data_IF_136810421301
#
_entry.id   IF_136810421301
#
_cell.length_a   1.000
_cell.length_b   1.000
_cell.length_c   1.000
_cell.angle_alpha   90.00
_cell.angle_beta   90.00
_cell.angle_gamma   90.00
#
_symmetry.space_group_name_H-M   'P 1'
#
loop_
_entity.id
_entity.type
_entity.pdbx_description
1 polymer ?
#
# COMPACT_ATOMS: atom_id res chain seq x y z
N UNK A 1 15.08 -1.27 3.96
CA UNK A 1 14.31 0.39 3.36
C UNK A 1 14.77 1.29 2.18
N UNK A 2 15.87 1.94 2.53
CA UNK A 2 16.26 2.72 0.99
C UNK A 2 16.47 2.06 0.07
N UNK A 3 17.18 0.90 -0.17
CA UNK A 3 17.15 -0.06 -1.22
C UNK A 3 15.71 -0.20 -1.96
N UNK A 4 14.90 -0.49 -1.51
CA UNK A 4 12.60 -0.73 -1.59
C UNK A 4 12.91 0.68 -2.44
N UNK A 5 12.89 1.73 -1.70
CA UNK A 5 12.31 2.98 -1.77
C UNK A 5 13.02 3.52 -3.08
N UNK A 6 14.71 3.48 -3.52
CA UNK A 6 15.15 3.68 -4.38
C UNK A 6 14.41 2.94 -5.76
N UNK A 7 13.98 1.33 -5.74
CA UNK A 7 13.57 0.92 -6.74
C UNK A 7 12.14 1.27 -6.91
N UNK A 8 11.37 1.52 -5.99
CA UNK A 8 9.98 2.46 -6.45
C UNK A 8 10.07 3.41 -6.62
N UNK A 9 11.32 4.45 -6.41
CA UNK A 9 11.51 5.97 -6.69
C UNK A 9 11.64 5.57 -8.47
N UNK A 10 12.41 4.52 -8.73
CA UNK A 10 12.84 4.11 -10.37
C UNK A 10 11.52 4.11 -10.99
N UNK A 11 10.34 3.11 -10.74
CA UNK A 11 9.34 3.34 -11.19
C UNK A 11 8.61 4.04 -11.21
N UNK A 12 7.88 4.90 -10.22
CA UNK A 12 7.46 6.10 -9.88
C UNK A 12 7.98 7.13 -10.78
N UNK A 13 9.07 7.70 -11.59
CA UNK A 13 9.49 8.79 -12.55
C UNK A 13 9.23 8.07 -13.64
N UNK A 14 9.37 6.84 -13.64
CA UNK A 14 8.62 6.14 -15.23
C UNK A 14 7.47 6.28 -15.47
N UNK A 15 6.23 6.63 -14.12
CA UNK A 15 5.15 6.93 -14.06
C UNK A 15 4.77 5.33 -14.10
N UNK A 16 5.34 4.48 -13.73
CA UNK A 16 4.62 3.22 -13.58
C UNK A 16 4.50 2.74 -11.67
N UNK A 17 3.26 2.25 -11.61
CA UNK A 17 3.18 1.84 -10.05
C UNK A 17 3.16 0.15 -10.42
N UNK A 18 3.83 0.03 -8.98
CA UNK A 18 4.02 -1.83 -8.87
C UNK A 18 2.36 -2.43 -8.73
N UNK A 19 2.18 -1.98 -7.46
CA UNK A 19 0.56 -2.28 -6.64
C UNK A 19 0.60 -3.85 -6.20
N UNK A 20 1.89 -4.29 -6.12
CA UNK A 20 1.85 -5.10 -5.33
C UNK A 20 3.31 -5.66 -4.72
N UNK A 21 3.42 -4.23 -4.26
CA UNK A 21 4.36 -4.44 -3.11
C UNK A 21 4.24 -5.21 -2.08
N UNK A 22 4.86 -6.46 -1.54
CA UNK A 22 4.97 -6.81 -0.48
C UNK A 22 6.27 -7.77 -0.06
N UNK A 23 6.47 -8.40 1.12
CA UNK A 23 7.65 -8.84 1.41
C UNK A 23 8.12 -9.69 0.44
N UNK A 24 7.15 -11.08 -0.50
CA UNK A 24 7.16 -11.79 -1.01
C UNK A 24 7.86 -11.42 -2.33
N UNK A 25 8.05 -10.60 -2.55
CA UNK A 25 8.05 -9.35 -3.93
C UNK A 25 9.36 -8.82 -3.75
N UNK A 26 10.38 -9.28 -2.60
CA UNK A 26 11.32 -8.52 -2.45
C UNK A 26 12.38 -9.49 -1.88
N UNK A 27 12.98 -10.05 -3.03
CA UNK A 27 14.01 -11.27 -2.83
C UNK A 27 15.38 -10.53 -3.37
N UNK A 28 16.34 -11.34 -2.28
CA UNK A 28 18.19 -11.15 -2.98
C UNK A 28 18.43 -12.11 -3.63
N UNK A 29 19.41 -11.51 -4.30
CA UNK A 29 19.73 -11.92 -5.39
C UNK A 29 20.69 -13.33 -5.12
N UNK A 30 21.12 -13.11 -3.95
CA UNK A 30 22.01 -14.42 -3.20
C UNK A 30 21.71 -14.63 -1.78
N UNK A 31 22.03 -15.50 -1.26
CA UNK A 31 22.00 -15.98 0.36
C UNK A 31 23.20 -15.30 0.81
N UNK A 32 24.21 -14.82 0.26
CA UNK A 32 25.21 -14.70 1.11
C UNK A 32 25.09 -12.98 1.04
N UNK A 33 25.68 -12.28 1.87
CA UNK A 33 26.05 -11.10 2.31
C UNK A 33 26.28 -9.89 1.04
N UNK A 34 26.66 -10.32 0.27
CA UNK A 34 26.88 -9.52 -1.16
C UNK A 34 25.05 -10.03 -2.08
N UNK A 35 24.19 -10.50 -1.61
CA UNK A 35 22.99 -9.99 -2.16
C UNK A 35 22.52 -9.31 -2.09
N UNK A 36 21.73 -8.66 -3.55
CA UNK A 36 20.98 -7.41 -3.33
C UNK A 36 19.62 -7.75 -3.50
N UNK A 37 19.03 -6.52 -2.61
CA UNK A 37 17.62 -6.84 -2.77
C UNK A 37 17.10 -5.99 -4.00
N UNK A 38 16.30 -7.38 -4.60
CA UNK A 38 15.29 -6.99 -5.90
C UNK A 38 13.87 -6.98 -5.59
N UNK A 39 12.97 -5.94 -6.34
CA UNK A 39 11.50 -5.96 -6.39
C UNK A 39 11.64 -6.78 -7.33
N UNK A 40 10.48 -7.67 -7.39
CA UNK A 40 9.61 -8.75 -8.32
C UNK A 40 8.61 -8.82 -8.45
N UNK A 41 7.92 -9.27 -9.56
CA UNK A 41 6.48 -9.48 -9.73
C UNK A 41 5.65 -8.30 -10.38
N UNK A 42 5.63 -8.23 -11.46
CA UNK A 42 5.15 -6.78 -12.11
C UNK A 42 4.11 -7.52 -12.71
N UNK A 43 3.13 -8.51 -12.33
CA UNK A 43 1.58 -9.10 -12.56
C UNK A 43 0.99 -7.96 -12.46
N UNK A 44 0.96 -7.49 -11.29
CA UNK A 44 -0.02 -6.28 -11.18
C UNK A 44 0.32 -4.81 -11.45
N UNK A 45 1.47 -4.42 -12.38
CA UNK A 45 2.23 -3.26 -12.59
C UNK A 45 1.57 -2.33 -13.41
N UNK A 46 1.67 -1.03 -13.75
CA UNK A 46 0.49 -0.59 -14.50
C UNK A 46 1.55 0.84 -14.72
N UNK A 47 1.23 1.39 -16.47
CA UNK A 47 1.38 2.50 -16.28
C UNK A 47 0.32 3.80 -15.67
N UNK A 48 1.18 4.46 -15.06
CA UNK A 48 -0.26 5.22 -14.49
C UNK A 48 -0.47 6.89 -15.44
N UNK A 49 0.79 7.00 -16.48
CA UNK A 49 0.62 8.00 -17.35
C UNK A 49 -0.80 7.36 -18.81
N UNK A 50 -2.01 7.12 -18.07
CA UNK A 50 -3.08 7.09 -19.50
C UNK A 50 -3.64 8.59 -19.99
N UNK A 51 -3.06 9.20 -20.49
CA UNK A 51 -3.75 10.10 -21.75
C UNK A 51 -4.37 9.97 -22.66
N UNK A 52 -5.19 8.83 -22.36
CA UNK A 52 -6.23 8.40 -23.63
C UNK A 52 -7.39 8.85 -22.83
N UNK A 53 -7.73 9.90 -22.09
CA UNK A 53 -9.03 10.26 -21.46
C UNK A 53 -8.68 12.14 -22.21
N UNK A 54 -9.53 11.98 -23.33
CA UNK A 54 -9.50 13.66 -23.85
C UNK A 54 -8.10 14.37 -24.02
N UNK A 55 -7.71 14.65 -25.09
CA UNK A 55 -7.03 16.27 -25.61
C UNK A 55 -8.19 17.01 -25.00
N UNK A 56 -7.50 18.31 -24.25
CA UNK A 56 -7.12 19.49 -24.03
C UNK A 56 -8.04 19.47 -22.30
N UNK A 57 -7.23 19.83 -21.40
CA UNK A 57 -7.40 20.59 -19.95
C UNK A 57 -6.44 22.29 -20.41
N UNK A 58 -7.61 23.05 -20.32
CA UNK A 58 -7.75 24.21 -20.73
C UNK A 58 -8.10 24.59 -19.09
N UNK A 59 -7.14 24.48 -18.29
CA UNK A 59 -7.57 24.39 -16.80
C UNK A 59 -6.90 25.85 -16.37
N UNK A 60 -8.05 26.48 -16.01
CA UNK A 60 -7.62 27.83 -14.60
C UNK A 60 -7.62 27.01 -13.48
N UNK A 61 -6.69 26.84 -12.10
CA UNK A 61 -6.32 26.38 -11.42
C UNK A 61 -7.24 26.36 -10.18
N UNK A 62 -8.25 26.62 -9.61
CA UNK A 62 -8.40 26.86 -8.38
C UNK A 62 -9.90 26.29 -7.80
N UNK A 63 -10.52 25.27 -8.67
CA UNK A 63 -11.66 25.06 -8.32
C UNK A 63 -11.65 23.55 -8.78
N UNK A 64 -10.72 22.97 -8.46
CA UNK A 64 -10.96 21.23 -9.26
C UNK A 64 -10.80 20.20 -7.98
N UNK A 65 -11.72 19.57 -7.81
CA UNK A 65 -12.54 18.88 -6.74
C UNK A 65 -11.12 17.06 -6.52
N UNK A 66 -11.23 16.44 -5.46
CA UNK A 66 -10.37 15.89 -4.65
C UNK A 66 -10.54 14.56 -5.99
N UNK A 67 -11.45 14.28 -6.46
CA UNK A 67 -11.65 13.37 -7.35
C UNK A 67 -10.93 13.16 -9.23
N UNK A 68 -10.91 14.75 -8.82
CA UNK A 68 -9.60 14.86 -10.56
C UNK A 68 -8.65 14.63 -9.88
N UNK A 69 -7.89 15.13 -8.97
CA UNK A 69 -6.37 14.12 -8.83
C UNK A 69 -6.90 12.62 -9.28
N UNK A 70 -6.52 12.74 -10.61
CA UNK A 70 -6.59 11.30 -11.22
C UNK A 70 -6.12 9.71 -10.74
N UNK A 71 -6.70 8.69 -11.12
CA UNK A 71 -6.27 7.05 -10.93
C UNK A 71 -5.30 7.18 -10.49
N UNK A 72 -3.90 7.71 -11.60
CA UNK A 72 -2.83 7.74 -11.38
C UNK A 72 -2.27 7.96 -9.73
N UNK A 73 -2.45 8.97 -9.11
CA UNK A 73 -2.19 9.14 -7.59
C UNK A 73 -2.61 8.24 -6.58
N UNK A 74 -3.49 7.30 -7.20
CA UNK A 74 -4.17 6.39 -6.12
C UNK A 74 -3.38 5.32 -6.31
N UNK A 75 -2.78 4.90 -7.90
CA UNK A 75 -1.91 3.61 -8.18
C UNK A 75 -0.23 3.78 -7.39
N UNK A 76 -0.22 4.70 -7.60
CA UNK A 76 1.20 5.65 -7.00
C UNK A 76 1.15 5.21 -5.17
N UNK A 77 -0.15 5.72 -5.03
CA UNK A 77 -0.32 5.55 -3.10
C UNK A 77 -0.15 4.16 -2.57
N UNK A 78 -0.63 3.44 -3.52
CA UNK A 78 -0.67 2.19 -3.05
C UNK A 78 0.68 1.59 -2.46
N UNK A 79 1.68 1.66 -3.61
CA UNK A 79 3.20 1.64 -3.41
C UNK A 79 3.36 2.24 -1.83
N UNK A 80 2.84 3.55 -1.89
CA UNK A 80 3.36 4.09 -0.85
C UNK A 80 2.47 3.45 0.57
N UNK A 81 1.81 3.10 0.45
CA UNK A 81 1.34 2.59 1.72
C UNK A 81 1.63 1.11 1.97
N UNK A 82 2.46 0.39 1.29
CA UNK A 82 2.88 -0.89 1.42
C UNK A 82 4.09 -0.41 1.84
N UNK A 83 5.23 0.59 1.44
CA UNK A 83 6.53 0.83 1.93
C UNK A 83 6.10 1.08 3.41
N UNK A 84 5.09 1.92 4.03
CA UNK A 84 4.83 1.77 5.37
C UNK A 84 4.64 0.39 5.79
N UNK A 85 3.43 -0.59 5.35
CA UNK A 85 3.25 -1.60 5.94
C UNK A 85 4.88 -2.61 6.21
N UNK A 86 5.10 -2.70 5.20
CA UNK A 86 6.89 -3.65 5.08
C UNK A 86 7.76 -2.74 6.18
N UNK A 87 7.95 -1.35 6.36
CA UNK A 87 8.56 -0.58 7.53
C UNK A 87 8.32 -0.56 8.60
N UNK A 88 7.09 -1.15 9.06
CA UNK A 88 6.76 -1.58 10.20
C UNK A 88 6.85 -2.77 10.65
N UNK A 89 6.80 -3.78 9.77
CA UNK A 89 7.24 -5.00 10.00
C UNK A 89 8.81 -5.01 10.27
N UNK A 90 9.66 -4.68 9.38
CA UNK A 90 11.18 -4.44 10.09
C UNK A 90 11.16 -3.88 10.58
N UNK A 91 10.68 -3.15 11.40
CA UNK A 91 10.88 -2.32 13.16
C UNK A 91 10.45 -3.00 13.89
N UNK A 92 9.62 -3.80 14.17
CA UNK A 92 9.16 -4.78 15.47
C UNK A 92 8.57 -6.31 14.83
N UNK A 93 8.52 -6.68 13.31
CA UNK A 93 8.21 -8.17 12.85
C UNK A 93 6.80 -8.68 12.85
N UNK A 94 6.34 -7.40 13.32
CA UNK A 94 4.89 -8.05 13.29
C UNK A 94 3.87 -6.78 12.47
N UNK A 95 2.76 -6.97 11.68
CA UNK A 95 1.92 -6.01 10.83
C UNK A 95 1.22 -5.05 11.78
N UNK A 96 0.89 -3.63 11.20
CA UNK A 96 0.58 -2.24 12.42
C UNK A 96 -0.94 -2.77 12.10
N UNK A 97 -1.36 -3.47 11.11
CA UNK A 97 -3.17 -4.07 11.98
C UNK A 97 -3.34 -5.62 12.13
N UNK A 98 -3.59 -5.45 13.56
CA UNK A 98 -3.62 -6.94 13.80
C UNK A 98 -5.54 -6.80 14.46
N UNK A 99 -5.64 -8.44 14.68
CA UNK A 99 -7.26 -9.03 15.55
C UNK A 99 -6.90 -8.84 16.64
N UNK A 100 -7.69 -8.33 17.53
CA UNK A 100 -7.58 -8.59 18.86
C UNK A 100 -7.95 -9.73 19.17
N UNK A 101 -8.13 -10.71 18.28
CA UNK A 101 -9.02 -12.46 19.04
C UNK A 101 -8.20 -13.06 18.19
N UNK A 102 -7.57 -13.33 17.71
CA UNK A 102 -6.29 -14.29 17.03
C UNK A 102 -7.25 -15.00 15.61
N UNK A 103 -8.28 -14.14 15.04
CA UNK A 103 -8.73 -14.80 13.83
C UNK A 103 -8.26 -13.75 12.61
N UNK A 104 -7.48 -14.71 12.03
CA UNK A 104 -7.45 -14.40 10.61
C UNK A 104 -9.15 -13.79 10.14
N UNK A 105 -8.87 -12.52 10.03
CA UNK A 105 -9.93 -11.20 9.27
C UNK A 105 -11.03 -11.68 10.56
N UNK A 106 -11.05 -10.83 11.07
CA UNK A 106 -12.71 -9.59 11.96
C UNK A 106 -12.88 -8.83 11.10
N UNK A 107 -13.96 -8.18 11.19
CA UNK A 107 -14.59 -7.44 10.43
C UNK A 107 -13.90 -6.03 11.00
N UNK A 108 -13.27 -6.17 12.06
CA UNK A 108 -12.57 -4.92 13.24
C UNK A 108 -11.60 -4.71 12.32
N UNK A 109 -10.69 -5.83 11.61
CA UNK A 109 -9.25 -5.40 10.70
C UNK A 109 -9.85 -4.59 9.50
N UNK A 110 -10.53 -4.55 9.07
CA UNK A 110 -11.11 -3.29 7.58
C UNK A 110 -11.25 -2.54 8.34
N UNK A 111 -12.11 -2.52 9.46
CA UNK A 111 -12.47 -1.53 9.94
C UNK A 111 -10.92 -0.13 10.13
N UNK A 112 -10.68 -1.18 11.14
CA UNK A 112 -8.90 -0.25 11.41
C UNK A 112 -8.34 0.03 10.55
N UNK A 113 -7.83 -0.62 9.08
CA UNK A 113 -7.26 0.48 8.28
C UNK A 113 -7.70 1.22 7.59
N UNK A 114 -9.20 1.05 7.06
CA UNK A 114 -9.93 2.03 6.62
C UNK A 114 -9.93 3.54 7.80
N UNK A 115 -10.12 3.27 9.22
CA UNK A 115 -9.82 4.37 10.09
C UNK A 115 -8.37 4.93 10.73
N UNK A 116 -7.06 3.73 9.88
CA UNK A 116 -5.85 4.15 10.35
C UNK A 116 -5.63 4.17 11.55
N UNK A 117 -6.00 3.13 12.28
CA UNK A 117 -6.07 3.09 13.59
C UNK A 117 -4.80 1.64 13.98
N UNK A 118 -3.72 2.20 14.12
CA UNK A 118 -2.69 1.23 14.65
C UNK A 118 -1.72 1.90 15.61
N UNK A 119 -1.16 1.40 16.29
CA UNK A 119 -0.34 2.28 17.51
C UNK A 119 1.04 1.28 17.48
N UNK A 120 2.24 1.38 18.36
CA UNK A 120 3.62 1.47 18.31
C UNK A 120 3.49 0.78 19.37
N UNK A 121 3.11 -0.54 19.92
CA UNK A 121 3.53 -1.02 21.40
C UNK A 121 5.01 -1.21 21.95
N UNK A 122 4.66 -1.28 23.23
CA UNK A 122 6.02 -1.78 24.17
C UNK A 122 6.09 -3.43 24.21
N UNK A 123 7.06 -3.57 23.97
CA UNK A 123 8.33 -3.32 23.96
C UNK A 123 9.11 -2.93 22.97
N UNK A 124 8.24 -3.41 21.70
CA UNK A 124 9.12 -3.87 20.29
C UNK A 124 9.28 -2.42 19.54
N UNK A 125 8.47 -1.36 20.40
CA UNK A 125 8.36 0.20 19.63
C UNK A 125 9.03 0.98 20.42
N UNK A 126 9.80 0.64 21.92
CA UNK A 126 10.40 1.39 23.11
C UNK A 126 11.59 2.15 22.18
N UNK A 127 12.42 1.45 21.55
CA UNK A 127 13.60 2.41 21.66
C UNK A 127 13.64 2.60 19.78
N UNK A 128 12.81 2.51 19.32
CA UNK A 128 12.33 3.47 17.59
C UNK A 128 12.16 4.15 17.85
N UNK A 129 13.58 5.09 17.16
CA UNK A 129 12.84 6.46 17.01
C UNK A 129 12.10 7.31 16.63
N UNK A 130 11.61 8.59 17.27
CA UNK A 130 10.40 9.54 16.52
C UNK A 130 10.23 9.74 15.00
N UNK A 131 11.79 10.03 14.56
CA UNK A 131 11.62 9.73 13.05
C UNK A 131 10.84 8.58 12.51
N UNK A 132 11.49 7.86 12.55
CA UNK A 132 10.88 6.33 12.00
C UNK A 132 9.22 5.96 12.34
N UNK A 133 8.78 6.75 13.25
CA UNK A 133 7.53 6.25 13.55
C UNK A 133 6.60 7.03 13.07
N UNK A 134 7.36 8.74 12.37
CA UNK A 134 6.78 9.65 12.00
C UNK A 134 6.70 9.51 10.20
N UNK A 135 7.38 8.65 10.07
CA UNK A 135 7.67 8.24 8.65
C UNK A 135 6.48 7.31 8.08
N UNK A 136 6.45 6.33 9.27
CA UNK A 136 5.27 5.41 8.51
C UNK A 136 3.95 6.08 9.22
N UNK A 137 3.77 7.03 10.36
CA UNK A 137 2.67 7.77 10.19
C UNK A 137 2.56 8.40 8.74
N UNK A 138 3.59 9.45 8.20
CA UNK A 138 3.19 9.47 6.78
C UNK A 138 2.89 8.78 5.51
N UNK A 139 3.16 7.43 5.82
CA UNK A 139 3.08 6.54 4.57
C UNK A 139 1.20 5.86 4.75
N UNK A 140 1.32 5.80 6.19
CA UNK A 140 0.00 4.51 6.54
C UNK A 140 -1.02 5.90 6.43
N UNK A 141 -0.69 6.84 5.67
CA UNK A 141 -2.34 8.04 6.02
C UNK A 141 -3.26 7.25 5.21
N UNK A 142 -4.46 7.63 5.51
CA UNK A 142 -5.85 6.88 5.15
C UNK A 142 -6.39 7.47 3.52
N UNK A 143 -6.12 8.75 3.74
CA UNK A 143 -6.36 9.66 2.58
C UNK A 143 -5.21 9.38 2.04
N UNK A 144 -5.16 9.12 0.30
CA UNK A 144 -4.08 8.65 -0.54
C UNK A 144 -3.77 10.31 -0.98
N UNK A 145 -4.69 11.58 -0.95
CA UNK A 145 -3.84 12.78 -1.66
C UNK A 145 -3.20 13.29 -0.35
N UNK A 146 -3.15 13.06 1.39
CA UNK A 146 -2.11 13.43 1.76
C UNK A 146 -1.18 12.28 2.49
N UNK A 147 -0.84 10.87 2.17
CA UNK A 147 -0.25 10.21 2.11
C UNK A 147 1.04 10.54 1.48
N UNK A 148 2.24 10.16 1.87
CA UNK A 148 3.45 10.60 1.40
C UNK A 148 4.04 10.31 -0.06
N UNK A 149 4.62 10.88 -0.71
CA UNK A 149 5.23 10.71 -2.08
C UNK A 149 6.56 9.94 -2.14
N UNK A 150 7.47 9.27 -3.12
CA UNK A 150 8.58 8.99 -3.08
C UNK A 150 9.41 9.13 -2.84
N UNK A 151 9.19 10.65 -3.50
CA UNK A 151 10.15 12.17 -3.33
C UNK A 151 10.03 12.54 -1.87
N UNK A 152 9.21 12.70 -1.58
CA UNK A 152 9.08 13.33 0.19
C UNK A 152 9.60 12.51 1.13
N UNK A 153 9.81 10.87 0.77
CA UNK A 153 10.14 9.62 1.78
C UNK A 153 11.75 9.69 1.46
N UNK A 154 12.47 9.83 -0.02
CA UNK A 154 13.48 9.82 -0.49
C UNK A 154 14.43 11.35 0.57
N UNK A 155 13.45 12.03 0.79
CA UNK A 155 14.04 13.45 1.28
C UNK A 155 14.20 13.18 2.79
N UNK A 156 13.62 12.50 3.14
CA UNK A 156 13.67 12.47 4.40
C UNK A 156 14.59 11.52 5.47
N UNK A 157 15.26 12.43 6.59
CA UNK A 157 16.19 12.29 6.97
C UNK A 157 16.48 10.70 7.56
N UNK A 158 15.92 10.04 7.64
CA UNK A 158 15.96 9.14 8.46
C UNK A 158 15.91 7.63 7.38
N UNK A 159 15.92 8.40 5.77
CA UNK A 159 15.82 7.60 5.00
C UNK A 159 17.37 8.13 3.74
N UNK A 160 17.53 9.56 3.49
CA UNK A 160 18.41 9.81 3.24
C UNK A 160 20.03 9.99 4.18
N UNK A 161 19.97 9.89 5.27
CA UNK A 161 21.03 9.80 6.47
C UNK A 161 20.92 8.10 6.85
N UNK A 162 20.66 7.62 6.30
CA UNK A 162 20.68 6.11 6.36
C UNK A 162 21.83 5.59 7.03
N UNK A 163 23.34 5.93 6.99
CA UNK A 163 24.40 5.84 7.37
C UNK A 163 24.78 6.58 8.92
N UNK A 164 23.81 7.49 9.29
CA UNK A 164 23.97 8.43 10.67
C UNK A 164 22.72 7.65 11.58
N UNK A 165 21.98 6.33 11.29
CA UNK A 165 21.12 6.27 11.93
C UNK A 165 21.75 5.42 12.96
N UNK A 166 20.73 5.15 14.19
CA UNK A 166 21.34 4.47 15.70
C UNK A 166 21.19 3.07 15.16
N UNK A 167 22.41 2.28 15.76
CA UNK A 167 22.49 0.55 15.74
C UNK A 167 21.96 -0.10 16.77
N UNK A 168 20.30 1.04 16.69
CA UNK A 168 19.43 0.42 17.72
C UNK A 168 19.06 -0.90 17.44
N UNK A 169 19.42 -2.15 18.57
CA UNK A 169 18.67 -3.78 18.50
C UNK A 169 17.24 -3.50 18.20
N UNK A 170 17.04 -4.60 17.45
CA UNK A 170 15.20 -4.12 16.79
C UNK A 170 14.64 -6.30 17.27
N UNK A 171 13.63 -6.30 17.78
CA UNK A 171 12.48 -7.29 18.48
C UNK A 171 12.55 -8.04 17.38
N UNK A 172 12.66 -7.45 15.90
CA UNK A 172 11.89 -8.10 14.61
C UNK A 172 12.43 -9.91 14.12
N UNK A 173 13.48 -10.07 14.41
CA UNK A 173 14.07 -10.97 14.36
C UNK A 173 13.49 -12.47 15.53
N UNK A 174 13.28 -11.68 16.59
CA UNK A 174 12.77 -12.82 17.22
C UNK A 174 11.13 -12.77 17.35
N UNK A 175 10.83 -11.56 16.98
CA UNK A 175 9.03 -11.71 16.95
C UNK A 175 8.93 -12.29 15.53
N UNK A 176 9.76 -12.41 14.14
CA UNK A 176 9.41 -13.50 13.32
C UNK A 176 9.36 -14.88 13.28
N UNK A 177 10.49 -15.27 14.16
CA UNK A 177 10.79 -16.41 14.32
C UNK A 177 9.60 -16.96 15.46
N UNK A 178 8.94 -16.11 16.42
CA UNK A 178 8.17 -17.05 17.23
C UNK A 178 6.67 -17.12 17.12
N UNK A 179 6.54 -16.20 15.63
CA UNK A 179 5.24 -15.68 15.23
C UNK A 179 5.46 -16.45 13.48
N UNK A 180 6.37 -17.61 13.03
CA UNK A 180 6.46 -18.22 12.53
C UNK A 180 5.07 -18.59 11.76
N UNK A 181 4.04 -19.12 12.59
CA UNK A 181 3.13 -20.07 12.26
C UNK A 181 1.93 -19.10 11.89
N UNK A 182 1.50 -17.50 12.46
CA UNK A 182 1.09 -16.47 12.35
C UNK A 182 1.78 -16.03 10.99
N UNK A 183 2.73 -16.39 10.46
CA UNK A 183 3.06 -15.30 8.88
C UNK A 183 2.42 -15.49 7.78
N UNK A 184 2.19 -17.23 7.34
CA UNK A 184 1.14 -17.01 6.28
C UNK A 184 -0.17 -15.87 6.32
N UNK A 185 -0.86 -16.08 7.43
CA UNK A 185 -2.14 -15.64 8.00
C UNK A 185 -1.74 -13.72 7.45
N UNK A 186 -0.60 -13.63 7.79
CA UNK A 186 0.01 -12.35 7.97
C UNK A 186 0.00 -11.56 6.52
N UNK A 187 0.79 -12.78 5.57
CA UNK A 187 0.59 -12.75 3.64
C UNK A 187 -0.62 -12.62 3.09
N UNK A 188 -1.45 -13.22 3.70
CA UNK A 188 -2.73 -13.35 2.75
C UNK A 188 -3.68 -12.54 2.97
N UNK A 189 -3.27 -11.53 4.26
CA UNK A 189 -4.22 -10.43 4.82
C UNK A 189 -3.46 -9.33 3.85
N UNK A 190 -2.22 -9.31 4.24
CA UNK A 190 -1.93 -7.94 3.00
C UNK A 190 -1.81 -8.15 1.50
N UNK A 191 -1.93 -9.68 1.29
CA UNK A 191 -2.51 -9.38 -0.14
C UNK A 191 -4.11 -9.13 -0.56
N UNK A 192 -4.78 -9.28 0.49
CA UNK A 192 -5.91 -8.99 0.68
C UNK A 192 -6.34 -7.46 0.59
N UNK A 193 -5.65 -6.99 1.36
CA UNK A 193 -5.26 -5.41 1.72
C UNK A 193 -4.75 -4.64 0.63
N UNK A 194 -3.99 -4.64 -0.54
CA UNK A 194 -3.52 -4.77 -1.46
C UNK A 194 -4.51 -4.87 -2.60
N UNK A 195 -6.00 -5.96 -2.67
CA UNK A 195 -6.46 -6.13 -3.63
C UNK A 195 -7.38 -5.05 -3.62
N UNK A 196 -7.51 -4.62 -2.11
CA UNK A 196 -9.14 -3.75 -1.65
C UNK A 196 -7.92 -1.98 -2.29
N UNK A 197 -7.37 -1.61 -2.36
CA UNK A 197 -6.55 -0.40 -2.33
C UNK A 197 -6.39 0.03 -4.02
N UNK A 198 -6.36 -1.14 -4.94
CA UNK A 198 -6.21 -1.41 -6.27
C UNK A 198 -7.16 -0.71 -6.99
N UNK A 199 -7.06 0.07 -7.87
CA UNK A 199 -8.62 0.36 -8.37
C UNK A 199 -8.35 -0.56 -10.00
N UNK A 200 -9.17 -1.88 -9.78
CA UNK A 200 -9.70 -2.28 -10.99
C UNK A 200 -10.28 -1.32 -12.20
N UNK A 201 -9.33 -1.35 -13.24
CA UNK A 201 -10.06 -0.68 -14.45
C UNK A 201 -10.48 -1.76 -15.42
N UNK A 202 -10.38 -2.94 -15.60
CA UNK A 202 -10.99 -4.41 -15.67
C UNK A 202 -12.57 -4.41 -15.47
N UNK A 203 -13.15 -3.78 -14.44
CA UNK A 203 -14.44 -3.62 -13.86
C UNK A 203 -15.78 -3.53 -15.14
N UNK A 204 -16.30 -4.53 -15.13
CA UNK A 204 -17.42 -4.37 -15.89
C UNK A 204 -17.95 -3.36 -15.19
N UNK A 205 -18.86 -2.38 -16.18
CA UNK A 205 -19.44 -1.02 -15.92
C UNK A 205 -20.59 -2.09 -16.06
N UNK A 206 -21.38 -1.00 -15.24
CA UNK A 206 -22.81 -1.58 -15.38
C UNK A 206 -23.88 -0.87 -16.43
N UNK A 207 -24.48 -1.69 -17.29
CA UNK A 207 -25.22 -0.95 -18.57
C UNK A 207 -26.21 -0.40 -17.68
N UNK A 208 -26.16 1.18 -18.52
CA UNK A 208 -27.48 2.05 -18.38
C UNK A 208 -29.02 0.70 -18.01
N UNK A 209 -29.97 1.45 -17.73
CA UNK A 209 -30.95 0.65 -17.08
C UNK A 209 -31.84 0.48 -18.08
N UNK A 210 -31.63 1.02 -19.15
CA UNK A 210 -32.63 1.15 -20.73
C UNK A 210 -32.03 -0.23 -21.43
N UNK A 211 -30.83 -0.14 -21.28
CA UNK A 211 -29.63 -1.22 -21.63
C UNK A 211 -29.56 -2.61 -21.23
N UNK A 212 -29.99 -2.65 -19.70
CA UNK A 212 -29.87 -3.66 -18.76
C UNK A 212 -30.75 -4.70 -19.42
N UNK A 213 -30.62 -6.07 -19.54
CA UNK A 213 -31.52 -6.87 -19.82
C UNK A 213 -31.00 -8.28 -18.29
N UNK A 214 -31.46 -8.69 -17.69
CA UNK A 214 -31.61 -9.91 -16.87
C UNK A 214 -33.17 -10.57 -16.21
N UNK A 215 -32.84 -11.36 -15.76
CA UNK A 215 -34.37 -12.09 -15.64
C UNK A 215 -34.89 -11.51 -14.64
N UNK A 216 -34.48 -11.16 -13.58
CA UNK A 216 -35.43 -10.24 -12.70
C UNK A 216 -36.14 -8.92 -13.02
N UNK A 217 -35.06 -8.08 -13.88
CA UNK A 217 -35.64 -6.64 -14.41
C UNK A 217 -36.97 -6.99 -15.92
N UNK A 218 -37.03 -8.18 -16.08
CA UNK A 218 -38.08 -9.13 -17.32
C UNK A 218 -38.93 -9.32 -16.38
N UNK A 219 -38.47 -9.47 -15.40
CA UNK A 219 -39.98 -10.12 -14.68
C UNK A 219 -40.33 -8.55 -14.07
N UNK A 220 -39.91 -7.97 -13.37
CA UNK A 220 -40.42 -6.97 -13.02
C UNK A 220 -40.95 -5.96 -14.41
N UNK A 221 -40.31 -5.38 -14.96
CA UNK A 221 -41.67 -5.17 -16.34
C UNK A 221 -42.59 -5.77 -17.15
N UNK A 222 -42.72 -6.66 -17.04
CA UNK A 222 -43.90 -7.50 -16.98
C UNK A 222 -44.92 -7.18 -16.25
N UNK A 223 -44.78 -7.35 -14.87
CA UNK A 223 -45.61 -6.81 -14.09
C UNK A 223 -45.19 -5.55 -13.04
N UNK A 224 -45.94 -4.39 -14.15
CA UNK A 224 -45.90 -3.02 -13.08
C UNK A 224 -46.46 -3.06 -12.79
N UNK A 225 -46.60 -2.72 -11.18
CA UNK A 225 -47.30 -1.96 -10.22
C UNK A 225 -48.68 -0.74 -10.78
#
# INVERSE_FOLDING_TARGET
MREICIAVAHLHRMNIAHRDLKPENLLYSKPDPTGILKLTDFGFAKETTNFNSLQTPCYTPYYVAPEVLGPEKYDKSCDMWSLGVIMYILLCGFPPFYSNHGLAISPGMKKRIRAGQYDFPNPEWENVSSDAKELIKGLLRTDPAKRLTIEEVMSNKWIARFAEVPQTPLHSIRVLREEEYAWPDVQEEMTRSLATMRVDYDTVHLKNLDKTNNSLLSKRRQHPK
#
